data_IF_550934970839
#
_entry.id   IF_550934970839
#
_cell.length_a   1.000
_cell.length_b   1.000
_cell.length_c   1.000
_cell.angle_alpha   90.00
_cell.angle_beta   90.00
_cell.angle_gamma   90.00
#
_symmetry.space_group_name_H-M   'P 1'
#
loop_
_entity.id
_entity.type
_entity.pdbx_description
1 polymer ?
#
# COMPACT_ATOMS: atom_id res chain seq x y z
N UNK A 1 -8.86 -13.79 -2.79
CA UNK A 1 -8.52 -13.19 -4.35
C UNK A 1 -9.40 -12.42 -4.71
N UNK A 2 -10.92 -12.91 -5.02
CA UNK A 2 -12.13 -12.62 -5.02
C UNK A 2 -12.51 -11.21 -4.33
N UNK A 3 -12.27 -11.42 -3.22
CA UNK A 3 -12.41 -10.25 -1.93
C UNK A 3 -11.71 -8.74 -2.31
N UNK A 4 -10.49 -9.10 -2.81
CA UNK A 4 -9.61 -7.85 -3.01
C UNK A 4 -9.96 -7.33 -3.86
N UNK A 5 -10.22 -7.75 -5.45
CA UNK A 5 -10.45 -7.69 -6.74
C UNK A 5 -11.80 -6.39 -6.22
N UNK A 6 -13.00 -7.05 -5.85
CA UNK A 6 -14.39 -6.62 -5.64
C UNK A 6 -13.96 -5.36 -4.60
N UNK A 7 -13.10 -5.49 -3.60
CA UNK A 7 -12.74 -4.06 -2.48
C UNK A 7 -12.07 -3.10 -3.75
N UNK A 8 -11.19 -3.50 -4.22
CA UNK A 8 -10.48 -2.74 -5.10
C UNK A 8 -11.20 -1.87 -5.97
N UNK A 9 -12.08 -2.52 -6.88
CA UNK A 9 -13.33 -1.91 -7.42
C UNK A 9 -14.18 -0.89 -7.03
N UNK A 10 -14.63 -1.22 -5.68
CA UNK A 10 -15.48 -0.62 -5.02
C UNK A 10 -14.41 1.10 -4.37
N UNK A 11 -13.51 0.59 -4.12
CA UNK A 11 -12.64 1.80 -3.77
C UNK A 11 -12.23 2.83 -4.35
N UNK A 12 -11.85 2.58 -5.78
CA UNK A 12 -11.72 2.88 -6.91
C UNK A 12 -13.12 3.81 -7.53
N UNK A 13 -14.04 3.31 -7.35
CA UNK A 13 -15.98 3.80 -7.63
C UNK A 13 -15.96 5.02 -6.73
N UNK A 14 -15.41 4.96 -5.44
CA UNK A 14 -15.65 5.60 -4.60
C UNK A 14 -15.25 6.64 -4.52
N UNK A 15 -13.39 7.04 -5.24
CA UNK A 15 -12.54 7.45 -5.24
C UNK A 15 -13.16 8.84 -6.57
N UNK A 16 -13.58 7.77 -7.53
CA UNK A 16 -13.89 9.02 -8.82
C UNK A 16 -15.43 9.23 -8.88
N UNK A 17 -16.36 8.21 -8.60
CA UNK A 17 -18.01 8.75 -8.49
C UNK A 17 -18.41 9.83 -7.63
N UNK A 18 -19.36 10.60 -8.57
CA UNK A 18 -20.09 11.77 -7.59
C UNK A 18 -21.70 11.68 -8.18
N UNK A 19 -22.21 11.45 -8.05
CA UNK A 19 -22.39 10.15 -6.49
C UNK A 19 -22.07 8.97 -6.84
N UNK A 20 -21.45 8.63 -6.01
CA UNK A 20 -21.27 6.71 -5.84
C UNK A 20 -22.59 5.93 -6.20
N UNK A 21 -22.32 5.06 -6.78
CA UNK A 21 -24.16 4.82 -7.30
C UNK A 21 -24.63 3.61 -6.38
N UNK A 22 -23.48 3.16 -5.45
CA UNK A 22 -23.79 2.22 -4.95
C UNK A 22 -23.07 0.91 -5.39
N UNK A 23 -23.17 -0.46 -4.96
CA UNK A 23 -22.14 -1.67 -5.31
C UNK A 23 -23.14 -3.10 -4.29
N UNK A 24 -23.19 -3.58 -4.98
CA UNK A 24 -23.62 -5.51 -4.43
C UNK A 24 -22.96 -6.39 -5.12
N UNK A 25 -22.04 -6.82 -4.81
CA UNK A 25 -21.38 -7.91 -5.30
C UNK A 25 -21.52 -9.26 -3.77
N UNK A 26 -21.06 -9.80 -4.57
CA UNK A 26 -20.49 -11.45 -3.62
C UNK A 26 -20.14 -11.18 -1.68
N UNK A 27 -19.19 -10.09 -1.74
CA UNK A 27 -18.47 -9.69 -0.60
C UNK A 27 -18.86 -8.53 0.32
N UNK A 28 -18.93 -7.48 -0.80
CA UNK A 28 -19.37 -6.14 -0.40
C UNK A 28 -20.60 -5.37 -0.67
N UNK A 29 -21.52 -5.25 0.16
CA UNK A 29 -22.90 -4.31 -0.50
C UNK A 29 -22.53 -2.62 0.48
N UNK A 30 -22.66 -2.06 -0.43
CA UNK A 30 -23.02 -0.25 -0.08
C UNK A 30 -24.06 0.31 -0.84
N UNK A 31 -24.98 0.86 -0.01
CA UNK A 31 -26.05 1.48 -1.27
C UNK A 31 -25.47 2.81 -1.32
N UNK A 32 -25.93 3.35 -2.68
CA UNK A 32 -25.48 4.70 -2.91
C UNK A 32 -25.58 5.99 -2.39
N UNK A 33 -24.35 6.37 -2.18
CA UNK A 33 -24.05 7.17 -1.29
C UNK A 33 -23.23 8.68 -1.73
N UNK A 34 -22.85 9.88 -1.06
CA UNK A 34 -21.85 10.83 -1.56
C UNK A 34 -20.31 10.03 -0.67
N UNK A 35 -19.70 9.93 -1.21
CA UNK A 35 -18.00 9.69 -0.58
C UNK A 35 -17.36 10.84 -0.43
N UNK A 36 -17.08 11.60 0.41
CA UNK A 36 -16.10 12.38 0.38
C UNK A 36 -15.08 11.99 1.43
N UNK A 37 -13.81 12.85 1.71
CA UNK A 37 -13.21 13.75 0.27
C UNK A 37 -13.06 13.05 -0.42
N UNK A 38 -12.89 13.53 -1.67
CA UNK A 38 -12.40 12.92 -2.99
C UNK A 38 -10.92 12.85 -3.11
N UNK A 39 -10.45 12.58 -3.75
CA UNK A 39 -8.85 12.70 -4.36
C UNK A 39 -8.27 14.03 -5.09
N UNK A 40 -7.36 14.37 -4.83
CA UNK A 40 -6.83 15.94 -5.29
C UNK A 40 -6.69 15.04 -6.56
N UNK A 41 -5.97 14.00 -6.68
CA UNK A 41 -4.93 13.34 -7.83
C UNK A 41 -6.53 13.16 -8.89
N UNK A 42 -5.88 12.74 -10.10
CA UNK A 42 -7.23 12.33 -10.94
C UNK A 42 -6.70 11.58 -11.94
N UNK A 43 -7.52 10.43 -12.56
CA UNK A 43 -8.81 10.48 -11.41
C UNK A 43 -8.70 9.74 -10.17
N UNK A 44 -7.71 8.89 -10.01
CA UNK A 44 -7.54 8.80 -8.48
C UNK A 44 -6.26 8.51 -8.08
N UNK A 45 -5.38 8.62 -6.77
CA UNK A 45 -4.03 8.46 -6.91
C UNK A 45 -3.47 6.85 -7.59
N UNK A 46 -2.10 7.19 -7.90
CA UNK A 46 -1.70 5.86 -8.60
C UNK A 46 -1.75 4.49 -7.60
N UNK A 47 -2.68 3.36 -8.11
CA UNK A 47 -2.80 2.26 -7.29
C UNK A 47 -1.54 0.97 -7.73
N UNK A 48 -1.01 0.74 -6.66
CA UNK A 48 0.02 -0.01 -6.01
C UNK A 48 -0.37 -1.37 -5.46
N UNK A 49 0.39 -2.78 -5.93
CA UNK A 49 -0.03 -4.17 -4.67
C UNK A 49 1.45 -4.52 -4.20
N UNK A 50 1.18 -4.88 -2.90
CA UNK A 50 2.70 -5.55 -2.27
C UNK A 50 2.84 -7.09 -3.16
N UNK A 51 3.93 -7.11 -3.15
CA UNK A 51 4.20 -8.27 -4.34
C UNK A 51 5.12 -9.07 -3.25
N UNK A 52 5.28 -10.01 -2.60
CA UNK A 52 6.24 -10.89 -1.71
C UNK A 52 6.34 -12.37 -2.49
N UNK A 53 5.59 -12.81 -3.65
CA UNK A 53 6.01 -13.87 -5.04
C UNK A 53 5.92 -13.04 -6.41
N UNK A 54 6.71 -14.20 -7.32
CA UNK A 54 6.87 -13.95 -8.69
C UNK A 54 5.33 -13.83 -8.98
N UNK A 55 4.52 -14.71 -8.41
CA UNK A 55 2.87 -14.86 -8.93
C UNK A 55 2.17 -13.02 -8.87
N UNK A 56 2.58 -12.56 -8.16
CA UNK A 56 1.78 -11.83 -7.13
C UNK A 56 2.25 -10.16 -8.38
N UNK A 57 4.03 -10.24 -8.71
CA UNK A 57 4.23 -9.66 -9.85
C UNK A 57 3.68 -9.79 -11.29
N UNK A 58 3.54 -10.75 -11.38
CA UNK A 58 2.32 -11.21 -12.70
C UNK A 58 1.32 -10.65 -13.21
N UNK A 59 0.52 -10.80 -11.40
CA UNK A 59 -1.09 -10.66 -11.67
C UNK A 59 -1.02 -8.40 -11.30
N UNK A 60 -0.08 -8.22 -10.58
CA UNK A 60 0.20 -7.11 -10.90
C UNK A 60 0.25 -6.23 -12.31
N UNK A 61 0.79 -6.77 -13.10
CA UNK A 61 1.06 -6.45 -14.54
C UNK A 61 -0.06 -6.60 -14.94
N UNK A 62 -0.39 -7.75 -15.33
CA UNK A 62 -2.02 -8.32 -15.96
C UNK A 62 -3.03 -7.13 -15.23
N UNK A 63 -2.74 -6.62 -14.24
CA UNK A 63 -4.10 -5.56 -13.62
C UNK A 63 -3.70 -4.18 -14.26
N UNK A 64 -2.58 -3.96 -14.65
CA UNK A 64 -1.92 -2.96 -15.19
C UNK A 64 -1.42 -1.68 -13.68
N UNK A 65 -1.55 -2.45 -12.41
CA UNK A 65 -1.27 -1.65 -11.21
C UNK A 65 0.06 -1.79 -11.08
N UNK A 66 0.64 -0.88 -10.25
CA UNK A 66 2.26 -0.62 -9.74
C UNK A 66 2.57 -1.78 -8.96
N UNK A 67 3.64 -2.61 -9.14
CA UNK A 67 4.40 -3.69 -8.34
C UNK A 67 5.15 -2.99 -7.24
N UNK A 68 4.96 -3.22 -5.87
CA UNK A 68 5.60 -3.20 -4.92
C UNK A 68 6.40 -4.12 -4.44
N UNK A 69 7.42 -4.60 -4.77
CA UNK A 69 8.18 -5.96 -4.85
C UNK A 69 9.24 -5.72 -3.68
N UNK A 70 9.93 -6.66 -2.70
CA UNK A 70 10.82 -7.01 -1.82
C UNK A 70 11.89 -7.91 -3.11
N UNK A 71 12.90 -7.13 -2.70
CA UNK A 71 14.22 -7.47 -3.43
C UNK A 71 15.18 -8.59 -2.60
N UNK A 72 13.92 -9.62 -2.95
CA UNK A 72 14.86 -10.79 -1.93
C UNK A 72 16.02 -11.31 -2.57
N UNK A 73 16.70 -10.85 -3.93
CA UNK A 73 17.85 -11.36 -4.95
C UNK A 73 18.79 -10.64 -5.50
N UNK A 74 19.38 -9.06 -4.73
CA UNK A 74 19.94 -8.24 -5.35
C UNK A 74 19.63 -7.51 -7.02
N UNK A 75 20.60 -7.41 -7.39
CA UNK A 75 20.48 -6.24 -8.82
C UNK A 75 20.40 -8.00 -10.27
N UNK A 76 21.48 -8.59 -10.10
CA UNK A 76 21.16 -9.66 -10.86
C UNK A 76 19.56 -10.17 -11.21
N UNK A 77 19.12 -10.91 -10.13
CA UNK A 77 17.70 -11.40 -10.40
C UNK A 77 16.48 -9.86 -10.55
N UNK A 78 16.54 -9.19 -10.27
CA UNK A 78 16.11 -7.84 -10.47
C UNK A 78 15.55 -7.79 -11.43
N UNK A 79 16.51 -7.56 -12.28
CA UNK A 79 16.16 -7.68 -14.35
C UNK A 79 15.65 -8.34 -14.59
N UNK A 80 15.71 -9.55 -14.55
CA UNK A 80 14.79 -10.59 -14.82
C UNK A 80 13.30 -10.35 -14.65
N UNK A 81 13.02 -9.92 -13.32
CA UNK A 81 11.80 -9.54 -12.64
C UNK A 81 11.25 -8.48 -13.51
N UNK A 82 12.09 -7.42 -13.32
CA UNK A 82 11.67 -6.33 -14.57
C UNK A 82 11.09 -6.20 -15.65
N UNK A 83 11.64 -7.31 -16.69
CA UNK A 83 11.92 -7.36 -17.47
C UNK A 83 10.66 -8.69 -17.95
N UNK A 84 9.89 -9.18 -16.90
CA UNK A 84 9.27 -10.31 -16.93
C UNK A 84 7.96 -9.73 -16.75
N UNK A 85 7.63 -8.66 -15.72
CA UNK A 85 6.73 -7.96 -15.07
C UNK A 85 6.26 -6.83 -16.89
N UNK A 86 7.10 -6.12 -17.37
CA UNK A 86 6.72 -5.64 -18.52
C UNK A 86 6.25 -6.35 -19.97
N UNK A 87 7.05 -7.31 -19.97
CA UNK A 87 6.29 -8.81 -20.61
C UNK A 87 5.22 -9.02 -20.60
N UNK A 88 4.87 -9.26 -19.54
CA UNK A 88 3.97 -9.88 -19.07
C UNK A 88 2.25 -8.82 -19.23
N UNK A 89 3.08 -7.43 -18.85
CA UNK A 89 2.71 -6.37 -18.89
C UNK A 89 1.38 -5.94 -20.01
N UNK A 90 2.77 -6.26 -21.53
CA UNK A 90 2.54 -5.93 -22.79
C UNK A 90 1.25 -7.22 -23.54
N UNK A 91 1.61 -8.37 -23.20
CA UNK A 91 1.12 -9.88 -23.21
C UNK A 91 -0.16 -10.26 -23.07
N UNK A 92 -0.70 -9.68 -21.47
CA UNK A 92 -1.70 -9.89 -21.26
C UNK A 92 -2.24 -8.78 -20.48
N UNK A 93 -2.08 -7.92 -19.57
CA UNK A 93 -2.51 -6.35 -19.25
C UNK A 93 -3.88 -6.32 -19.32
N UNK A 94 -4.60 -6.18 -18.61
CA UNK A 94 -5.83 -5.60 -18.85
C UNK A 94 -6.22 -4.47 -18.10
N UNK A 95 -6.27 -3.42 -18.18
CA UNK A 95 -6.76 -2.16 -17.10
C UNK A 95 -7.80 -2.43 -16.27
N UNK A 96 -7.52 -2.70 -14.94
CA UNK A 96 -8.55 -2.81 -14.28
C UNK A 96 -9.18 -1.22 -13.27
N UNK A 97 -7.98 -0.26 -13.13
CA UNK A 97 -8.48 1.15 -13.01
C UNK A 97 -8.65 2.00 -13.97
N UNK A 98 -8.74 3.44 -14.05
CA UNK A 98 -9.11 4.43 -14.83
C UNK A 98 -7.45 5.01 -15.09
N UNK A 99 -6.42 4.74 -14.10
CA UNK A 99 -5.60 5.34 -14.88
C UNK A 99 -4.47 4.15 -14.66
N UNK A 100 -3.40 3.69 -15.53
CA UNK A 100 -2.54 2.29 -15.59
C UNK A 100 -1.52 2.94 -14.97
N UNK A 101 -0.59 2.21 -13.76
CA UNK A 101 0.05 2.75 -13.26
C UNK A 101 1.24 1.29 -13.71
N UNK A 102 2.79 1.68 -14.94
CA UNK A 102 3.46 0.73 -14.91
C UNK A 102 4.97 0.87 -14.53
N UNK A 103 4.41 0.75 -12.90
CA UNK A 103 5.97 1.21 -11.89
C UNK A 103 6.13 0.20 -11.35
N UNK A 104 7.62 -0.28 -11.35
CA UNK A 104 8.04 -1.33 -10.78
C UNK A 104 8.53 -0.34 -9.36
N UNK A 105 8.40 -1.02 -8.37
CA UNK A 105 9.27 -0.31 -6.50
C UNK A 105 9.72 -1.27 -6.38
N UNK A 106 10.76 -1.57 -6.01
CA UNK A 106 11.80 -2.02 -4.94
C UNK A 106 12.03 -1.77 -3.77
N UNK A 107 11.66 -2.73 -2.53
CA UNK A 107 12.29 -2.61 -0.89
C UNK A 107 13.67 -2.86 -1.80
N UNK A 108 14.57 -1.57 -0.84
CA UNK A 108 15.80 -1.96 -1.43
C UNK A 108 16.81 -2.57 0.10
N UNK A 109 17.14 -4.13 -0.10
CA UNK A 109 17.78 -4.75 1.07
C UNK A 109 16.66 -5.25 1.91
N UNK A 110 17.47 -6.25 2.56
CA UNK A 110 16.90 -6.76 3.29
C UNK A 110 17.54 -6.28 4.94
N UNK A 111 18.47 -4.90 5.09
CA UNK A 111 19.11 -4.47 6.19
C UNK A 111 18.66 -2.71 6.02
N UNK A 112 18.48 -2.22 6.99
CA UNK A 112 19.19 -0.62 7.25
C UNK A 112 19.70 -0.05 6.55
N UNK A 113 19.12 1.07 6.19
CA UNK A 113 20.02 1.67 5.31
C UNK A 113 20.59 2.26 6.41
N UNK A 114 21.81 3.29 5.89
CA UNK A 114 23.00 3.44 7.24
C UNK A 114 24.28 4.43 6.12
N UNK A 115 23.88 5.46 5.97
CA UNK A 115 24.77 6.44 5.30
C UNK A 115 25.91 7.16 6.26
N UNK A 116 27.22 6.94 6.13
CA UNK A 116 27.97 7.11 7.03
C UNK A 116 29.45 7.59 6.26
N UNK A 117 30.47 8.73 6.76
CA UNK A 117 31.50 9.19 5.96
C UNK A 117 32.60 8.33 5.66
N UNK A 118 32.39 6.97 6.05
CA UNK A 118 32.75 5.61 5.65
C UNK A 118 31.94 4.59 5.94
N UNK A 119 32.45 3.37 5.21
CA UNK A 119 31.97 2.23 5.92
C UNK A 119 31.47 1.83 7.20
N UNK A 120 33.42 1.75 7.80
CA UNK A 120 33.25 1.19 9.10
C UNK A 120 32.34 2.41 10.29
N UNK A 121 32.30 3.24 9.94
CA UNK A 121 31.54 3.96 10.81
C UNK A 121 29.64 3.85 10.52
N UNK A 122 29.51 3.44 9.18
CA UNK A 122 27.77 3.29 8.80
C UNK A 122 27.37 2.31 9.51
N UNK A 123 28.71 0.97 9.79
CA UNK A 123 28.50 -0.76 10.14
C UNK A 123 28.12 -0.31 11.94
N UNK A 124 29.24 0.68 12.22
CA UNK A 124 29.20 1.13 13.60
C UNK A 124 27.66 1.64 14.48
N UNK A 125 27.18 2.33 13.31
CA UNK A 125 26.36 3.56 13.91
C UNK A 125 24.95 2.26 14.16
N UNK A 126 24.68 1.86 13.07
CA UNK A 126 23.98 0.63 12.48
C UNK A 126 24.35 -0.31 13.47
N UNK A 127 24.90 -0.77 14.31
CA UNK A 127 25.36 -1.98 15.34
C UNK A 127 24.58 -3.03 15.18
N UNK A 128 23.68 -3.85 15.69
CA UNK A 128 23.24 -4.80 16.04
C UNK A 128 21.78 -4.35 15.83
N UNK A 129 21.57 -3.71 15.19
CA UNK A 129 20.07 -2.97 15.08
C UNK A 129 19.67 -3.09 13.04
N UNK A 130 20.74 -3.68 12.50
CA UNK A 130 21.12 -4.13 10.62
C UNK A 130 20.22 -4.57 10.34
N UNK A 131 20.01 -5.92 11.01
CA UNK A 131 19.37 -7.35 10.68
C UNK A 131 18.27 -7.57 11.18
N UNK A 132 17.77 -6.64 12.18
CA UNK A 132 16.43 -7.40 13.01
C UNK A 132 15.04 -7.06 11.87
N UNK A 133 15.17 -6.24 10.84
CA UNK A 133 14.27 -6.38 10.13
C UNK A 133 14.18 -7.83 9.04
N UNK A 134 15.56 -8.20 8.59
CA UNK A 134 15.17 -9.71 8.19
C UNK A 134 15.29 -10.53 8.86
N UNK A 135 15.53 -10.82 10.31
CA UNK A 135 15.07 -11.87 11.20
C UNK A 135 13.74 -11.65 11.72
N UNK A 136 13.12 -10.33 11.52
CA UNK A 136 11.82 -10.36 12.12
C UNK A 136 11.26 -11.47 11.19
N UNK A 137 10.85 -10.43 9.78
CA UNK A 137 10.59 -11.50 8.56
C UNK A 137 10.55 -12.48 8.30
N UNK A 138 12.04 -13.40 8.56
CA UNK A 138 12.41 -15.31 8.61
C UNK A 138 11.08 -15.63 9.80
N UNK A 139 11.63 -14.62 10.67
CA UNK A 139 10.92 -15.19 12.12
C UNK A 139 9.14 -15.06 12.01
N UNK A 140 8.64 -14.36 11.71
CA UNK A 140 7.13 -14.10 11.22
C UNK A 140 6.62 -14.78 10.04
N UNK A 141 7.37 -15.24 8.78
CA UNK A 141 7.09 -15.60 7.65
C UNK A 141 7.35 -17.22 7.85
N UNK A 142 8.22 -17.32 7.74
CA UNK A 142 8.71 -18.87 7.75
C UNK A 142 9.19 -19.72 8.95
N UNK A 143 10.40 -19.43 10.05
CA UNK A 143 11.02 -20.09 10.83
C UNK A 143 10.81 -20.11 12.33
N UNK A 144 9.80 -18.92 12.66
CA UNK A 144 9.65 -18.70 14.13
C UNK A 144 8.32 -19.14 14.07
N UNK A 145 8.03 -19.55 15.55
CA UNK A 145 6.77 -19.63 16.44
C UNK A 145 6.71 -18.55 16.82
N UNK A 146 5.27 -17.81 17.45
CA UNK A 146 5.56 -16.61 18.00
C UNK A 146 3.90 -17.24 19.06
N UNK A 147 3.85 -16.56 20.40
CA UNK A 147 2.73 -16.54 21.18
C UNK A 147 2.82 -15.34 21.87
N UNK A 148 1.07 -14.74 20.97
CA UNK A 148 1.09 -13.73 21.52
C UNK A 148 0.54 -12.93 22.66
N UNK A 149 1.68 -11.79 23.17
CA UNK A 149 1.69 -10.84 24.22
C UNK A 149 2.98 -11.83 24.95
N UNK A 150 4.16 -12.67 24.65
CA UNK A 150 5.10 -13.54 25.04
C UNK A 150 5.95 -13.11 24.49
N UNK A 151 6.22 -13.81 22.91
CA UNK A 151 7.44 -13.85 21.99
C UNK A 151 7.85 -12.82 21.87
N UNK A 152 9.25 -11.69 22.50
CA UNK A 152 10.40 -10.97 22.53
C UNK A 152 11.12 -11.28 21.26
N UNK A 153 10.47 -10.62 20.37
CA UNK A 153 11.49 -11.87 18.54
C UNK A 153 12.66 -10.61 18.78
N UNK A 154 12.80 -9.32 19.64
CA UNK A 154 14.01 -8.44 19.71
C UNK A 154 15.00 -9.30 20.84
N UNK A 155 14.36 -9.95 21.73
CA UNK A 155 15.23 -10.50 22.56
C UNK A 155 16.26 -11.52 22.11
N UNK A 156 14.80 -12.31 20.80
CA UNK A 156 15.70 -13.55 20.68
C UNK A 156 16.79 -12.92 19.33
N UNK A 157 16.65 -12.16 18.65
CA UNK A 157 17.39 -11.96 17.84
C UNK A 157 18.67 -11.18 18.57
N UNK A 158 18.78 -10.72 19.57
CA UNK A 158 20.20 -10.20 20.39
C UNK A 158 21.01 -11.57 20.83
N UNK A 159 20.33 -12.50 21.44
CA UNK A 159 20.50 -13.68 21.70
C UNK A 159 21.29 -15.14 20.33
N UNK A 160 20.76 -14.82 19.06
CA UNK A 160 21.34 -15.05 17.80
C UNK A 160 22.58 -14.58 17.44
N UNK A 161 22.44 -13.30 17.63
CA UNK A 161 23.78 -12.49 17.14
C UNK A 161 24.91 -12.58 17.83
N UNK A 162 24.37 -13.10 19.31
CA UNK A 162 25.72 -12.97 20.23
C UNK A 162 26.19 -14.39 20.04
N UNK A 163 25.63 -15.32 18.99
CA UNK A 163 26.36 -16.75 18.61
C UNK A 163 26.71 -16.73 17.38
N UNK A 164 26.04 -15.94 16.78
CA UNK A 164 26.12 -15.42 15.18
C UNK A 164 26.28 -13.31 14.66
N UNK A 165 27.41 -13.17 15.15
CA UNK A 165 26.91 -11.59 14.61
C UNK A 165 26.87 -10.71 13.40
N UNK A 166 26.87 -12.18 12.11
CA UNK A 166 26.86 -12.16 10.74
C UNK A 166 25.30 -11.56 10.63
N UNK A 167 24.44 -12.19 11.35
CA UNK A 167 22.83 -11.75 11.53
C UNK A 167 22.59 -10.25 11.47
N UNK A 168 23.63 -9.67 12.23
CA UNK A 168 23.24 -8.05 12.38
C UNK A 168 23.46 -7.39 10.72
N UNK A 169 24.45 -7.65 9.97
CA UNK A 169 24.57 -6.99 8.84
C UNK A 169 24.27 -7.89 7.24
N UNK A 170 23.99 -9.10 7.69
CA UNK A 170 23.71 -9.89 6.34
C UNK A 170 24.66 -10.57 5.49
N UNK A 171 24.56 -11.23 4.90
CA UNK A 171 24.99 -11.50 3.54
C UNK A 171 25.63 -10.61 2.85
N UNK A 172 25.25 -9.13 2.35
CA UNK A 172 26.03 -8.29 1.81
C UNK A 172 25.28 -6.92 2.76
N UNK A 173 25.79 -5.78 2.42
CA UNK A 173 25.93 -4.63 2.97
C UNK A 173 24.95 -4.05 2.72
N UNK A 174 24.24 -4.11 1.20
CA UNK A 174 23.24 -3.38 1.14
C UNK A 174 23.24 -1.55 1.26
N UNK A 175 22.49 -1.29 1.24
CA UNK A 175 23.02 0.40 1.35
C UNK A 175 23.05 0.57 2.62
N UNK A 176 24.00 0.06 3.18
CA UNK A 176 24.83 0.46 4.68
C UNK A 176 26.12 0.85 3.92
N UNK A 177 26.36 2.15 4.33
CA UNK A 177 28.44 2.64 4.26
C UNK A 177 28.29 3.81 3.67
N UNK A 178 29.66 4.18 3.05
CA UNK A 178 30.03 5.79 2.32
C UNK A 178 28.76 5.92 1.64
N UNK A 179 28.92 7.20 0.71
CA UNK A 179 28.67 7.53 -0.07
C UNK A 179 28.24 6.72 -1.17
N UNK A 180 29.62 6.85 -1.54
CA UNK A 180 30.55 6.17 -2.92
C UNK A 180 29.71 4.16 -2.92
N UNK A 181 30.03 3.70 -1.34
CA UNK A 181 29.16 2.44 -1.52
C UNK A 181 27.64 2.31 -1.68
N UNK A 182 26.75 3.07 -1.39
CA UNK A 182 25.43 3.61 -1.38
C UNK A 182 24.96 4.13 -2.80
N UNK A 183 26.00 4.56 -3.32
CA UNK A 183 25.54 4.87 -5.09
C UNK A 183 25.76 3.43 -5.95
N UNK A 184 27.09 2.69 -5.71
CA UNK A 184 26.96 1.73 -6.20
C UNK A 184 25.92 0.88 -6.34
N UNK A 185 25.66 0.30 -4.84
CA UNK A 185 24.08 -0.38 -4.39
C UNK A 185 23.06 0.71 -5.51
N UNK A 186 22.45 1.73 -5.30
CA UNK A 186 21.50 1.89 -6.07
C UNK A 186 21.68 2.06 -7.45
N UNK A 187 22.88 2.28 -8.29
CA UNK A 187 23.00 1.98 -9.42
C UNK A 187 22.95 0.27 -10.18
N UNK A 188 22.88 -0.29 -8.86
CA UNK A 188 22.61 -1.78 -9.92
C UNK A 188 21.00 -1.54 -9.78
N UNK A 189 20.46 -1.09 -8.43
CA UNK A 189 18.32 -1.02 -9.07
C UNK A 189 17.94 -0.10 -10.44
N UNK A 190 18.96 0.79 -10.44
CA UNK A 190 18.80 1.94 -11.68
C UNK A 190 19.25 0.65 -13.03
N UNK A 191 19.88 0.20 -12.97
CA UNK A 191 20.28 -0.70 -14.09
C UNK A 191 19.84 -1.91 -14.36
N UNK A 192 19.00 -2.24 -13.29
CA UNK A 192 17.87 -3.01 -13.54
C UNK A 192 16.71 -2.91 -14.09
N UNK A 193 16.17 -2.01 -14.44
CA UNK A 193 15.24 -0.86 -14.94
C UNK A 193 14.13 -0.44 -13.78
N UNK A 194 14.26 -0.57 -12.38
CA UNK A 194 13.60 -0.41 -10.93
C UNK A 194 13.24 0.87 -11.32
N UNK A 195 11.39 1.08 -11.38
CA UNK A 195 11.89 2.29 -11.44
C UNK A 195 11.30 3.46 -9.80
N UNK A 196 11.16 2.94 -8.68
CA UNK A 196 11.25 3.57 -7.17
C UNK A 196 12.09 2.69 -6.38
N UNK A 197 12.43 3.13 -5.22
CA UNK A 197 13.54 2.10 -4.04
C UNK A 197 13.04 2.71 -2.88
N UNK A 198 12.65 2.01 -2.05
CA UNK A 198 12.44 1.87 -0.82
C UNK A 198 13.52 1.75 0.56
N UNK A 199 14.26 2.39 0.78
CA UNK A 199 15.18 2.23 1.71
C UNK A 199 14.49 2.08 2.85
N UNK A 200 14.90 1.08 4.00
CA UNK A 200 14.75 1.09 5.64
C UNK A 200 15.22 2.02 6.16
N UNK A 201 14.74 2.70 7.57
CA UNK A 201 15.61 3.22 8.16
C UNK A 201 15.37 2.71 9.69
N UNK A 202 15.59 1.92 10.12
CA UNK A 202 15.63 1.48 11.78
C UNK A 202 16.54 2.28 12.37
N UNK A 203 16.12 3.57 13.02
CA UNK A 203 17.58 4.07 13.71
C UNK A 203 17.30 3.64 15.29
N UNK A 204 18.83 3.87 15.13
CA UNK A 204 19.61 3.84 16.99
C UNK A 204 19.64 4.37 17.47
N UNK A 205 20.43 5.50 16.69
CA UNK A 205 20.59 6.68 17.08
C UNK A 205 19.45 7.85 16.54
N UNK A 206 19.33 9.19 16.99
CA UNK A 206 18.62 9.59 16.33
C UNK A 206 19.01 10.87 15.33
N UNK A 207 20.52 10.87 15.73
CA UNK A 207 21.59 12.26 15.42
C UNK A 207 22.19 11.47 13.99
N UNK A 208 22.71 9.91 14.24
CA UNK A 208 22.53 9.12 13.23
C UNK A 208 21.93 8.63 12.22
N UNK A 209 20.79 8.85 12.04
CA UNK A 209 19.67 8.63 11.27
C UNK A 209 19.22 9.98 10.56
N UNK A 210 19.27 11.38 11.58
CA UNK A 210 19.27 12.55 10.70
C UNK A 210 21.03 12.93 10.11
N UNK A 211 22.14 12.40 10.24
CA UNK A 211 23.00 12.40 9.20
C UNK A 211 23.09 11.57 8.05
N UNK A 212 22.52 10.74 8.54
CA UNK A 212 22.40 9.65 7.40
C UNK A 212 21.65 9.90 6.22
N UNK A 213 20.25 10.32 6.94
CA UNK A 213 19.37 11.61 5.46
C UNK A 213 19.91 12.95 5.03
N UNK A 214 20.83 13.40 6.08
CA UNK A 214 21.43 14.33 5.47
C UNK A 214 22.95 14.14 4.16
N UNK A 215 23.69 12.77 4.49
CA UNK A 215 24.58 12.75 3.29
C UNK A 215 23.75 11.80 2.30
N UNK A 216 22.69 10.94 1.94
CA UNK A 216 21.91 10.26 1.44
C UNK A 216 21.49 11.77 0.45
N UNK A 217 20.88 13.24 0.89
CA UNK A 217 20.51 13.48 0.52
C UNK A 217 21.65 14.46 0.01
N UNK A 218 22.58 14.85 0.22
CA UNK A 218 23.77 15.76 -0.31
C UNK A 218 24.86 15.20 -1.32
N UNK A 219 24.85 13.54 -1.13
CA UNK A 219 26.11 13.12 -1.28
C UNK A 219 25.89 11.82 -2.63
N UNK A 220 24.46 11.47 -2.09
CA UNK A 220 24.05 10.20 -2.92
C UNK A 220 22.95 10.55 -4.24
N UNK A 221 21.84 11.09 -3.12
CA UNK A 221 20.74 11.52 -4.48
C UNK A 221 20.97 12.13 -5.49
N UNK A 222 22.10 13.48 -5.67
CA UNK A 222 22.12 14.28 -6.69
C UNK A 222 22.02 13.62 -7.67
N UNK A 223 22.94 12.67 -8.28
CA UNK A 223 23.24 11.92 -9.34
C UNK A 223 22.18 11.18 -10.00
N UNK A 224 21.15 11.07 -9.21
CA UNK A 224 20.12 10.15 -9.90
C UNK A 224 18.83 10.77 -10.11
N UNK A 225 18.68 12.05 -9.41
CA UNK A 225 18.09 12.97 -9.47
C UNK A 225 18.10 13.32 -10.95
N UNK A 226 19.43 14.00 -11.19
CA UNK A 226 20.23 14.66 -12.89
C UNK A 226 19.75 13.39 -13.89
N UNK A 227 19.29 12.13 -13.74
CA UNK A 227 19.08 10.80 -14.48
C UNK A 227 17.83 11.51 -14.54
N UNK A 228 17.15 11.34 -13.67
CA UNK A 228 15.91 10.95 -13.49
C UNK A 228 14.25 11.35 -14.53
N UNK A 229 14.75 12.59 -14.56
CA UNK A 229 13.61 13.27 -15.63
C UNK A 229 13.75 12.34 -17.30
N UNK A 230 15.34 12.34 -17.61
CA UNK A 230 15.33 11.36 -18.53
C UNK A 230 14.83 10.13 -18.43
N UNK A 231 15.15 9.05 -17.92
CA UNK A 231 14.43 7.88 -17.41
C UNK A 231 13.22 7.94 -17.86
N UNK A 232 12.49 8.69 -17.09
CA UNK A 232 10.95 8.93 -16.80
C UNK A 232 10.41 9.56 -18.55
N UNK A 233 11.04 10.44 -18.93
CA UNK A 233 10.91 10.53 -20.52
C UNK A 233 11.12 9.06 -21.83
N UNK A 234 12.23 8.58 -21.22
CA UNK A 234 12.97 7.29 -21.97
C UNK A 234 11.72 6.09 -21.65
N UNK A 235 11.41 5.64 -20.59
CA UNK A 235 10.07 5.09 -20.78
C UNK A 235 8.57 5.20 -20.82
N UNK A 236 8.60 6.90 -20.64
CA UNK A 236 7.43 6.82 -21.61
C UNK A 236 7.21 6.44 -22.88
N UNK A 237 8.36 7.23 -23.94
CA UNK A 237 8.36 6.86 -25.09
C UNK A 237 8.11 5.12 -25.23
N UNK A 238 8.91 4.42 -24.13
CA UNK A 238 9.10 2.86 -24.68
C UNK A 238 7.99 2.50 -24.65
N UNK A 239 7.30 2.98 -23.27
CA UNK A 239 5.74 2.78 -23.33
C UNK A 239 4.44 2.91 -23.99
N UNK A 240 4.51 4.02 -24.73
CA UNK A 240 3.19 4.42 -25.23
C UNK A 240 2.53 3.45 -25.93
N UNK A 241 3.54 2.91 -26.75
CA UNK A 241 2.70 1.75 -27.98
C UNK A 241 1.85 0.50 -27.18
N UNK A 242 2.78 -0.02 -26.24
CA UNK A 242 2.29 -0.84 -25.07
C UNK A 242 0.98 -0.32 -24.18
N UNK A 243 1.25 1.17 -23.70
CA UNK A 243 -0.27 1.46 -22.94
C UNK A 243 -1.12 1.54 -23.85
N UNK A 244 -1.23 2.17 -25.69
CA UNK A 244 -2.15 1.79 -26.25
C UNK A 244 -2.63 0.43 -26.52
N UNK A 245 -2.11 -0.49 -26.88
CA UNK A 245 -2.21 -2.22 -26.88
C UNK A 245 -3.12 -2.72 -25.69
N UNK A 246 -2.50 -2.28 -24.45
CA UNK A 246 -3.22 -2.51 -22.68
C UNK A 246 -4.85 -2.04 -22.76
N UNK A 247 -4.87 -0.60 -23.41
CA UNK A 247 -5.68 0.57 -23.19
C UNK A 247 -6.80 -0.41 -24.03
N UNK A 248 -6.74 -0.67 -25.36
CA UNK A 248 -7.83 -1.08 -26.03
C UNK A 248 -7.77 -2.67 -25.83
N UNK A 249 -7.84 -3.43 -24.94
CA UNK A 249 -8.32 -4.51 -23.69
C UNK A 249 -9.28 -3.87 -22.80
N UNK A 250 -9.04 -2.99 -22.68
CA UNK A 250 -9.68 -2.46 -21.32
C UNK A 250 -11.14 -2.82 -21.49
N UNK A 251 -11.75 -3.34 -20.14
CA UNK A 251 -13.13 -4.26 -20.13
C UNK A 251 -13.85 -2.39 -19.99
N UNK A 252 -15.39 -2.89 -20.92
CA UNK A 252 -16.14 -2.04 -20.51
C UNK A 252 -16.57 -1.80 -18.84
N UNK A 253 -17.20 -0.36 -18.86
CA UNK A 253 -17.61 -0.59 -17.49
C UNK A 253 -19.01 -1.10 -17.11
N UNK A 254 -18.81 -1.86 -16.35
CA UNK A 254 -20.34 -2.38 -15.95
C UNK A 254 -20.68 -1.62 -14.88
N UNK A 255 -20.53 -0.71 -14.26
CA UNK A 255 -20.75 -0.03 -12.88
C UNK A 255 -22.37 0.72 -13.24
N UNK A 256 -23.00 0.19 -11.98
CA UNK A 256 -24.54 0.86 -12.24
C UNK A 256 -24.40 2.89 -12.67
N UNK A 257 -25.29 3.36 -13.06
CA UNK A 257 -25.46 4.57 -12.98
C UNK A 257 -26.39 5.30 -12.12
N UNK A 258 -25.79 6.26 -11.28
CA UNK A 258 -26.36 6.69 -10.10
C UNK A 258 -28.06 6.81 -10.44
N UNK A 259 -29.21 6.12 -9.81
CA UNK A 259 -30.36 6.29 -10.00
C UNK A 259 -31.63 7.79 -9.09
N UNK A 260 -31.32 8.84 -10.15
CA UNK A 260 -31.58 10.16 -9.58
C UNK A 260 -33.00 10.07 -9.19
N UNK A 261 -33.77 8.70 -9.07
CA UNK A 261 -34.64 9.12 -7.91
C UNK A 261 -34.85 8.24 -6.29
N UNK A 262 -33.22 7.67 -6.89
CA UNK A 262 -33.23 7.43 -5.23
C UNK A 262 -32.91 8.61 -3.73
N UNK A 263 -33.77 8.26 -3.33
CA UNK A 263 -33.26 8.86 -1.94
C UNK A 263 -33.41 8.02 -0.46
N UNK A 264 -32.66 8.33 0.53
CA UNK A 264 -32.77 8.01 2.08
C UNK A 264 -32.94 9.17 2.87
N UNK A 265 -33.49 8.87 3.22
CA UNK A 265 -34.80 9.91 4.81
C UNK A 265 -33.58 9.78 6.22
N UNK A 266 -33.49 11.41 6.57
CA UNK A 266 -33.14 11.04 8.08
C UNK A 266 -34.71 11.07 8.75
N UNK A 267 -34.19 11.77 9.85
CA UNK A 267 -35.74 12.12 10.49
C UNK A 267 -36.73 12.47 9.83
N UNK A 268 -37.97 12.30 10.35
CA UNK A 268 -39.08 12.73 9.76
C UNK A 268 -39.36 14.32 9.87
N UNK A 269 -38.87 15.23 8.88
CA UNK A 269 -38.48 16.64 8.92
C UNK A 269 -39.30 17.62 8.02
N UNK A 270 -40.27 18.67 8.59
CA UNK A 270 -41.02 19.19 7.72
C UNK A 270 -42.47 18.20 8.31
N UNK A 271 -42.93 18.05 9.18
CA UNK A 271 -44.83 17.66 9.38
C UNK A 271 -45.06 18.23 9.18
N UNK A 272 -46.41 18.07 8.44
CA UNK A 272 -47.34 18.76 7.87
C UNK A 272 -46.70 19.96 6.81
N UNK A 273 -45.70 19.76 6.60
CA UNK A 273 -45.09 21.09 5.52
C UNK A 273 -44.11 22.08 5.92
N UNK A 274 -43.90 21.98 7.28
CA UNK A 274 -43.42 23.49 7.88
C UNK A 274 -42.14 22.64 8.62
N UNK A 275 -40.88 23.32 8.70
CA UNK A 275 -39.67 23.42 9.31
C UNK A 275 -39.51 24.17 10.68
N UNK A 276 -40.26 23.75 11.63
CA UNK A 276 -39.40 24.60 13.09
C UNK A 276 -38.56 24.21 13.73
N UNK A 277 -38.41 24.93 14.57
CA UNK A 277 -36.92 24.65 15.49
C UNK A 277 -36.99 23.79 16.25
N UNK A 278 -38.29 23.02 16.97
CA UNK A 278 -38.51 21.95 17.91
C UNK A 278 -38.64 20.80 16.89
N UNK A 279 -38.15 20.41 15.50
CA UNK A 279 -38.59 19.40 15.04
C UNK A 279 -37.50 18.17 15.54
N UNK A 280 -36.56 18.01 15.65
CA UNK A 280 -35.40 17.52 16.09
C UNK A 280 -35.74 17.45 17.85
N UNK A 281 -36.58 18.14 18.75
CA UNK A 281 -36.78 17.17 20.03
C UNK A 281 -37.66 16.54 20.09
N UNK A 282 -38.90 17.22 18.80
CA UNK A 282 -39.52 16.19 18.69
C UNK A 282 -40.14 14.80 18.23
N UNK A 283 -38.79 14.55 17.26
CA UNK A 283 -38.50 13.23 16.65
C UNK A 283 -37.34 12.59 17.35
N UNK A 284 -37.01 13.30 18.57
CA UNK A 284 -35.78 12.33 19.27
C UNK A 284 -36.91 12.09 20.73
N UNK A 285 -38.04 12.39 21.09
CA UNK A 285 -38.72 12.23 22.02
C UNK A 285 -39.95 10.44 21.79
N UNK A 286 -40.17 11.03 20.22
CA UNK A 286 -40.93 9.92 19.79
C UNK A 286 -39.97 8.57 19.77
N UNK A 287 -38.89 8.56 19.32
CA UNK A 287 -37.50 7.55 19.27
C UNK A 287 -38.00 7.04 20.83
N UNK A 288 -38.09 7.83 21.65
CA UNK A 288 -38.07 7.21 22.84
C UNK A 288 -39.21 6.68 23.31
N UNK A 289 -40.06 7.31 23.42
CA UNK A 289 -41.63 6.76 23.28
C UNK A 289 -41.49 5.42 22.27
N UNK A 290 -41.04 5.12 21.22
CA UNK A 290 -41.05 4.04 20.46
C UNK A 290 -40.23 2.59 21.03
N UNK A 291 -39.10 3.23 21.68
CA UNK A 291 -38.20 1.99 22.33
C UNK A 291 -38.76 1.79 23.67
N UNK A 292 -39.38 2.65 24.44
CA UNK A 292 -39.95 2.60 25.55
C UNK A 292 -41.37 1.49 25.86
N UNK A 293 -42.07 1.79 24.61
CA UNK A 293 -43.32 0.92 23.99
C UNK A 293 -42.98 -0.70 23.42
N UNK A 294 -41.65 -0.67 22.61
CA UNK A 294 -41.13 -1.74 22.39
C UNK A 294 -40.81 -3.00 23.22
N UNK A 295 -39.88 -1.86 24.43
CA UNK A 295 -39.60 -2.50 25.32
C UNK A 295 -40.58 -3.43 26.54
N UNK A 296 -42.16 -2.39 26.75
CA UNK A 296 -43.27 -2.91 27.38
C UNK A 296 -44.09 -4.30 26.32
N UNK A 297 -43.95 -3.71 25.15
CA UNK A 297 -44.39 -5.17 23.77
C UNK A 297 -43.70 -6.62 24.45
N UNK A 298 -42.38 -6.19 24.40
CA UNK A 298 -41.22 -7.55 24.61
C UNK A 298 -41.05 -8.08 26.06
N UNK A 299 -41.92 -7.08 26.91
CA UNK A 299 -41.93 -7.58 28.45
C UNK A 299 -43.46 -8.12 28.78
N UNK A 300 -44.14 -8.08 28.10
CA UNK A 300 -46.01 -8.70 28.07
C UNK A 300 -45.25 -9.48 27.56
N UNK A 301 -45.11 -10.00 26.46
CA UNK A 301 -44.62 -11.51 25.52
C UNK A 301 -44.32 -12.64 26.47
N UNK A 302 -43.16 -11.93 27.12
CA UNK A 302 -42.34 -12.70 28.08
C UNK A 302 -43.30 -13.23 28.99
N UNK A 303 -43.82 -12.35 29.88
CA UNK A 303 -45.05 -12.46 31.02
C UNK A 303 -46.10 -13.45 30.46
N UNK A 304 -46.38 -13.41 28.92
CA UNK A 304 -47.51 -14.34 28.41
C UNK A 304 -47.22 -15.52 28.33
N UNK A 305 -45.95 -16.33 28.23
CA UNK A 305 -44.83 -16.95 27.95
C UNK A 305 -44.62 -18.16 28.87
N UNK A 306 -44.95 -17.25 30.28
CA UNK A 306 -44.38 -17.86 31.95
C UNK A 306 -45.62 -18.59 32.59
#
# INVERSE_FOLDING_TARGET
>A
RAQWEEALEVAIRCMIEEPFAGFKGEHIEMPARNVIPKPLQKPHPPVWVACTRPASVQMAAQKCIGALSFAYTGPGPLTERVNGYYKELEESGVPITPQINPNILAIGGDLSMMVAKTDEQAVDRLGMGGGFFSFGIMHYYMTGIHTPGRTGVWKRYLEECEKDPTLAYGPGRGAIGSPATVREFLRGYEDSGVDEIILLLNPRSHEGTMESIELMGKEVLPEFIERDAKAVADKAKRLAPVIEKIEARRSENTAPTFDEGYSFGGLPTGRGGKFTASEIPEAMAEINEGRVQAAQRAKEQKDQQS
#
